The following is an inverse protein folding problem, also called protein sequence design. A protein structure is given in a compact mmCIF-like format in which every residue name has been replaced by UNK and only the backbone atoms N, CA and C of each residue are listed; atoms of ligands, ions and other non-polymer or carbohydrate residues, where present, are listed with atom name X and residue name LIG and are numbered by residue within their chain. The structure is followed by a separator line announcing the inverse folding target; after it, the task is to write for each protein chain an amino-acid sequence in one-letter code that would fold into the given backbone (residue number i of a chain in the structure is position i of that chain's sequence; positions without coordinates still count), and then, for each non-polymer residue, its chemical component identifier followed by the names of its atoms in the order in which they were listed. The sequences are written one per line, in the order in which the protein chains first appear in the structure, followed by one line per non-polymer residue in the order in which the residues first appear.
data_IF_963633938536
#
_entry.id   IF_963633938536
#
_cell.length_a   1.000
_cell.length_b   1.000
_cell.length_c   1.000
_cell.angle_alpha   90.00
_cell.angle_beta   90.00
_cell.angle_gamma   90.00
#
_symmetry.space_group_name_H-M   'P 1'
#
loop_
_entity.id
_entity.type
_entity.pdbx_description
1 polymer ?
#
# COMPACT_ATOMS: atom_id res chain seq x y z
N UNK A 1 80.80 -19.80 8.95
CA UNK A 1 80.46 -18.66 8.50
C UNK A 1 80.41 -18.56 6.48
N UNK A 2 79.03 -18.56 6.26
CA UNK A 2 77.98 -17.80 6.40
C UNK A 2 76.76 -18.54 5.13
N UNK A 3 75.64 -18.84 6.12
CA UNK A 3 74.19 -19.46 6.12
C UNK A 3 74.00 -19.10 4.59
N UNK A 4 73.44 -19.52 3.82
CA UNK A 4 72.56 -19.69 2.73
C UNK A 4 70.99 -19.26 2.94
N UNK A 5 70.46 -18.25 2.59
CA UNK A 5 69.43 -17.88 3.03
C UNK A 5 68.02 -18.19 1.83
N UNK A 6 67.29 -18.69 2.18
CA UNK A 6 66.21 -19.55 1.16
C UNK A 6 65.14 -18.23 1.58
N UNK A 7 64.86 -16.90 0.55
CA UNK A 7 63.69 -16.01 0.65
C UNK A 7 62.67 -17.13 0.00
N UNK A 8 61.40 -17.01 0.90
CA UNK A 8 60.18 -17.83 1.30
C UNK A 8 59.69 -16.70 0.29
N UNK A 9 58.74 -16.55 -0.76
CA UNK A 9 57.54 -15.52 -1.20
C UNK A 9 56.66 -16.04 -0.55
N UNK A 10 55.86 -15.33 0.19
CA UNK A 10 54.24 -15.01 0.77
C UNK A 10 53.88 -14.67 -0.52
N UNK A 11 52.66 -15.52 -1.63
CA UNK A 11 51.61 -14.62 -1.98
C UNK A 11 50.93 -14.18 -0.70
N UNK A 12 50.60 -13.15 -0.65
CA UNK A 12 49.66 -12.41 -0.36
C UNK A 12 48.32 -12.38 -0.63
N UNK A 13 47.06 -13.94 -1.03
CA UNK A 13 46.08 -13.57 -1.70
C UNK A 13 45.27 -12.42 -0.98
N UNK A 14 45.09 -11.28 -1.61
CA UNK A 14 44.57 -10.21 -1.41
C UNK A 14 42.79 -10.42 -2.35
N UNK A 15 41.54 -11.22 -1.59
CA UNK A 15 40.89 -10.92 -1.36
C UNK A 15 40.84 -9.95 -2.05
N UNK A 16 39.70 -8.93 -2.96
CA UNK A 16 38.95 -7.67 -3.18
C UNK A 16 37.73 -7.79 -1.78
N UNK A 17 37.63 -6.85 -1.58
CA UNK A 17 36.97 -6.59 -0.86
C UNK A 17 35.91 -5.77 -1.57
N UNK A 18 34.93 -6.73 -2.42
CA UNK A 18 33.81 -5.88 -3.12
C UNK A 18 33.20 -5.14 -1.89
N UNK A 19 33.59 -4.17 -2.11
CA UNK A 19 32.43 -3.25 -1.86
C UNK A 19 31.23 -3.44 -2.30
N UNK A 20 30.23 -3.72 -0.97
CA UNK A 20 28.56 -4.03 -1.57
C UNK A 20 28.45 -2.41 -1.44
N UNK A 21 28.57 -1.67 -3.16
CA UNK A 21 27.71 -0.73 -3.13
C UNK A 21 26.78 -0.69 -2.64
N UNK A 22 26.19 0.03 -1.72
CA UNK A 22 24.61 0.79 -1.31
C UNK A 22 23.51 0.67 -2.40
N UNK A 23 23.21 0.03 -2.30
CA UNK A 23 21.34 0.30 -2.86
C UNK A 23 21.39 1.61 -2.57
N UNK A 24 20.55 2.14 -3.76
CA UNK A 24 20.15 3.66 -3.18
C UNK A 24 18.34 3.18 -3.25
N UNK A 25 18.09 4.13 -1.99
CA UNK A 25 16.07 3.83 -2.00
C UNK A 25 15.73 5.12 -2.02
N UNK A 26 14.86 5.45 -3.02
CA UNK A 26 13.61 6.94 -2.60
C UNK A 26 12.75 6.01 -1.56
N UNK A 27 12.44 7.18 -0.49
CA UNK A 27 11.33 6.38 0.68
C UNK A 27 10.42 7.43 0.61
N UNK A 28 9.18 7.34 0.07
CA UNK A 28 7.89 8.18 0.53
C UNK A 28 7.49 7.89 2.05
N UNK A 29 7.10 9.03 2.35
CA UNK A 29 6.43 9.03 4.05
C UNK A 29 5.87 10.49 3.66
N UNK A 30 4.62 11.14 4.15
CA UNK A 30 3.91 12.52 3.99
C UNK A 30 4.50 13.54 4.80
N UNK A 31 5.01 12.94 6.09
CA UNK A 31 6.19 13.70 6.90
C UNK A 31 7.48 13.51 6.42
N UNK A 32 7.91 13.01 5.74
CA UNK A 32 9.22 12.91 5.25
C UNK A 32 10.11 11.72 6.78
N UNK A 33 11.51 12.55 6.33
CA UNK A 33 12.38 11.59 7.09
C UNK A 33 11.82 11.28 8.76
N UNK A 34 10.71 12.00 8.97
CA UNK A 34 10.08 11.82 10.94
C UNK A 34 9.36 11.19 10.79
N UNK A 35 8.66 10.50 9.69
CA UNK A 35 7.32 9.89 9.67
C UNK A 35 7.28 8.48 9.78
N UNK A 36 6.16 7.85 10.33
CA UNK A 36 6.07 6.41 10.46
C UNK A 36 6.83 5.34 9.77
N UNK A 37 6.00 5.94 8.24
CA UNK A 37 6.49 4.89 6.83
C UNK A 37 8.39 4.69 6.96
N UNK A 38 8.70 6.20 7.29
CA UNK A 38 10.01 6.19 6.56
C UNK A 38 10.61 5.51 7.79
N UNK A 39 10.52 5.42 9.16
CA UNK A 39 11.31 4.97 10.73
C UNK A 39 10.85 3.43 10.10
N UNK A 40 9.83 2.81 9.69
CA UNK A 40 9.09 1.40 9.35
C UNK A 40 10.73 0.82 8.31
N UNK A 41 10.75 1.95 7.16
CA UNK A 41 11.74 1.39 6.34
C UNK A 41 13.09 1.51 6.54
N UNK A 42 13.56 2.49 7.55
CA UNK A 42 14.70 2.16 8.57
C UNK A 42 14.95 1.33 9.39
N UNK A 43 14.37 0.40 9.80
CA UNK A 43 13.81 -0.91 10.66
C UNK A 43 14.13 -1.60 9.70
N UNK A 44 13.93 -1.40 8.46
CA UNK A 44 13.73 -2.52 7.59
C UNK A 44 15.03 -2.95 6.61
N UNK A 45 15.55 -1.80 6.73
CA UNK A 45 16.37 -1.15 5.37
C UNK A 45 17.83 -2.07 7.14
N UNK A 46 18.03 -1.80 8.37
CA UNK A 46 18.99 -2.35 9.46
C UNK A 46 18.39 -3.47 9.26
N UNK A 47 17.62 -4.48 9.61
CA UNK A 47 17.18 -5.68 9.26
C UNK A 47 18.28 -6.84 8.29
N UNK A 48 17.73 -5.91 6.86
CA UNK A 48 18.44 -6.23 5.72
C UNK A 48 19.66 -6.28 5.30
N UNK A 49 20.38 -5.02 6.08
CA UNK A 49 21.80 -4.69 6.54
C UNK A 49 22.54 -6.22 7.11
N UNK A 50 21.57 -6.65 7.96
CA UNK A 50 21.97 -7.97 8.39
C UNK A 50 21.98 -9.42 7.61
N UNK A 51 21.51 -9.43 6.53
CA UNK A 51 21.10 -10.22 5.63
C UNK A 51 22.72 -10.28 4.11
N UNK A 52 23.29 -8.65 4.18
CA UNK A 52 24.18 -8.59 3.57
C UNK A 52 23.66 -7.33 2.56
N UNK A 53 22.33 -7.29 2.37
CA UNK A 53 22.16 -5.92 1.62
C UNK A 53 21.98 -4.35 2.17
N UNK A 54 23.33 -3.79 1.92
CA UNK A 54 23.00 -2.32 2.38
C UNK A 54 22.15 -1.41 1.61
N UNK A 55 21.02 -0.51 2.52
CA UNK A 55 20.33 0.24 1.76
C UNK A 55 21.13 1.49 2.24
N UNK A 56 20.93 3.02 1.13
CA UNK A 56 21.12 4.06 1.61
C UNK A 56 19.45 4.87 1.18
N UNK A 57 19.16 5.59 2.35
CA UNK A 57 17.42 5.72 2.40
C UNK A 57 17.99 7.40 1.73
N UNK A 58 16.80 7.55 0.79
CA UNK A 58 16.29 9.56 0.93
C UNK A 58 15.10 9.49 0.79
N UNK A 59 14.61 10.16 1.75
CA UNK A 59 12.99 10.59 2.24
C UNK A 59 12.48 11.77 1.46
N UNK A 60 11.49 11.47 0.77
CA UNK A 60 10.71 12.19 -0.20
C UNK A 60 9.18 12.50 1.08
N UNK A 61 9.01 13.45 0.72
CA UNK A 61 7.29 13.91 0.93
C UNK A 61 6.30 14.25 -0.26
N UNK A 62 6.80 13.95 -1.44
CA UNK A 62 5.80 14.06 -2.42
C UNK A 62 6.40 12.47 -2.95
N UNK A 63 5.11 12.19 -3.26
CA UNK A 63 5.86 10.57 -3.75
C UNK A 63 5.49 10.30 -5.17
N UNK A 64 4.87 11.46 -6.10
CA UNK A 64 5.28 12.20 -7.31
C UNK A 64 6.85 12.42 -7.63
N UNK A 65 7.33 12.77 -6.59
CA UNK A 65 8.91 13.24 -7.22
C UNK A 65 9.62 11.93 -6.79
N UNK A 66 9.06 11.05 -5.61
CA UNK A 66 10.05 9.84 -5.00
C UNK A 66 9.93 8.76 -6.87
N UNK A 67 9.12 8.54 -6.97
CA UNK A 67 8.80 7.80 -8.40
C UNK A 67 9.34 8.60 -9.23
N UNK A 68 9.75 9.45 -9.62
CA UNK A 68 10.25 10.40 -10.92
C UNK A 68 11.75 10.00 -10.65
N UNK A 69 12.33 10.04 -9.61
CA UNK A 69 13.56 10.11 -9.16
C UNK A 69 13.70 8.54 -9.13
N UNK A 70 12.85 7.87 -8.99
CA UNK A 70 13.17 6.53 -9.38
C UNK A 70 13.59 5.42 -10.65
N UNK A 71 12.15 6.54 -11.59
CA UNK A 71 11.85 6.03 -13.01
C UNK A 71 13.44 7.05 -13.33
N UNK A 72 14.07 7.81 -13.11
CA UNK A 72 15.32 8.33 -13.74
C UNK A 72 16.58 8.03 -13.58
N UNK A 73 16.44 6.84 -12.52
CA UNK A 73 17.64 6.05 -12.49
C UNK A 73 18.35 6.48 -11.14
N UNK A 74 18.05 8.08 -10.54
CA UNK A 74 18.82 8.46 -9.03
C UNK A 74 18.63 7.57 -7.59
N UNK A 75 17.46 6.22 -7.81
CA UNK A 75 17.08 5.19 -6.78
C UNK A 75 16.87 4.07 -7.82
N UNK A 76 18.05 3.12 -7.26
CA UNK A 76 18.12 1.58 -7.28
C UNK A 76 16.45 0.75 -7.32
N UNK A 77 15.85 1.67 -5.82
CA UNK A 77 14.86 0.89 -5.02
C UNK A 77 14.25 2.41 -5.00
N UNK A 78 12.78 1.82 -4.91
CA UNK A 78 11.53 2.68 -4.17
C UNK A 78 10.59 2.24 -3.32
N UNK A 79 10.31 2.79 -1.77
CA UNK A 79 9.22 2.10 -1.60
C UNK A 79 7.93 3.14 -1.31
N UNK A 80 7.10 3.05 -1.90
CA UNK A 80 5.50 4.03 -2.06
C UNK A 80 4.40 3.14 -1.94
N UNK A 81 3.46 3.79 -2.02
CA UNK A 81 2.05 3.15 -1.98
C UNK A 81 1.61 2.21 -3.10
N UNK A 82 0.80 1.23 -2.96
CA UNK A 82 0.65 -0.23 -3.90
C UNK A 82 -0.10 1.00 -5.30
N UNK A 83 -0.26 2.06 -4.41
CA UNK A 83 -1.58 3.06 -5.90
C UNK A 83 -0.55 3.26 -6.91
N UNK A 84 0.26 3.81 -6.46
CA UNK A 84 1.69 4.50 -7.51
C UNK A 84 2.64 3.34 -7.89
N UNK A 85 2.81 1.79 -7.47
CA UNK A 85 3.59 0.71 -7.58
C UNK A 85 2.69 0.08 -8.76
N UNK A 86 1.31 -0.03 -9.22
CA UNK A 86 0.95 -0.58 -10.09
C UNK A 86 1.45 -0.79 -11.37
N UNK A 87 1.87 0.39 -11.65
CA UNK A 87 2.27 0.48 -12.96
C UNK A 87 4.13 -0.21 -13.16
N UNK A 88 4.49 -1.17 -12.05
CA UNK A 88 5.71 -1.59 -11.70
C UNK A 88 5.77 -3.17 -11.70
N UNK A 89 4.23 -3.24 -10.77
CA UNK A 89 3.49 -4.68 -10.78
C UNK A 89 1.90 -4.85 -10.26
N UNK A 90 1.42 -4.98 -11.64
CA UNK A 90 0.06 -5.31 -11.59
C UNK A 90 -0.36 -6.03 -10.58
N UNK A 91 0.34 -6.75 -10.31
CA UNK A 91 -0.41 -8.07 -9.83
C UNK A 91 -0.32 -7.61 -7.77
N UNK A 92 1.01 -7.26 -7.49
CA UNK A 92 0.61 -6.60 -5.92
C UNK A 92 -0.32 -4.86 -5.87
N UNK A 93 0.21 -3.93 -6.93
CA UNK A 93 -0.71 -2.71 -6.97
C UNK A 93 -2.10 -3.26 -6.89
N UNK A 94 -2.44 -4.31 -6.97
CA UNK A 94 -4.31 -4.89 -7.14
C UNK A 94 -4.71 -4.85 -5.31
N UNK A 95 -4.13 -5.09 -4.50
CA UNK A 95 -3.87 -4.99 -3.31
C UNK A 95 -4.87 -4.46 -2.45
N UNK A 96 -4.99 -3.25 -2.74
CA UNK A 96 -5.57 -1.98 -2.50
C UNK A 96 -6.70 -2.06 -3.02
N UNK A 97 -7.64 -2.70 -3.84
CA UNK A 97 -8.93 -3.10 -4.68
C UNK A 97 -9.26 -2.85 -3.54
N UNK A 98 -10.69 -1.80 -4.45
CA UNK A 98 -11.65 -1.37 -3.55
C UNK A 98 -12.86 -2.61 -2.69
N UNK A 99 -13.22 -2.10 -1.08
CA UNK A 99 -13.57 -3.31 -0.49
C UNK A 99 -13.34 -5.20 -0.72
N UNK A 100 -11.87 -4.96 -1.28
CA UNK A 100 -11.53 -6.57 -1.93
C UNK A 100 -10.89 -7.55 -0.72
N UNK A 101 -11.01 -6.52 0.73
CA UNK A 101 -9.96 -7.08 1.83
C UNK A 101 -10.72 -6.37 3.34
N UNK A 102 -11.79 -7.15 3.89
CA UNK A 102 -12.71 -6.62 4.22
C UNK A 102 -12.04 -6.32 6.07
N UNK A 103 -11.40 -7.30 6.37
CA UNK A 103 -10.81 -7.83 8.12
C UNK A 103 -9.38 -7.65 7.98
N UNK A 104 -8.34 -7.29 8.41
CA UNK A 104 -6.99 -7.39 8.77
C UNK A 104 -6.16 -9.32 9.10
N UNK A 105 -7.26 -9.95 9.54
CA UNK A 105 -7.03 -11.14 9.10
C UNK A 105 -7.07 -11.61 7.89
N UNK A 106 -8.30 -11.46 7.01
CA UNK A 106 -7.90 -11.64 5.20
C UNK A 106 -6.71 -10.82 4.83
N UNK A 107 -5.99 -9.18 5.06
CA UNK A 107 -4.69 -8.89 4.82
C UNK A 107 -3.46 -9.88 5.43
N UNK A 108 -3.73 -10.29 6.40
CA UNK A 108 -2.44 -11.47 7.18
C UNK A 108 -2.37 -12.62 6.22
N UNK A 109 -3.78 -13.24 5.75
CA UNK A 109 -4.07 -13.64 5.36
C UNK A 109 -3.27 -14.03 3.90
N UNK A 110 -3.37 -12.77 3.22
CA UNK A 110 -2.85 -12.03 1.90
C UNK A 110 -1.24 -12.52 2.14
N UNK A 111 -1.05 -11.26 2.72
CA UNK A 111 0.70 -11.45 3.38
C UNK A 111 1.75 -12.52 3.61
N UNK A 112 0.95 -13.26 4.11
CA UNK A 112 1.23 -14.15 4.81
C UNK A 112 1.96 -15.35 3.43
N UNK A 113 0.42 -14.80 2.23
CA UNK A 113 0.64 -16.22 1.49
C UNK A 113 1.66 -15.57 0.28
N UNK A 114 1.71 -14.09 0.15
CA UNK A 114 2.51 -14.09 -0.73
C UNK A 114 4.09 -13.51 -0.61
N UNK A 115 4.57 -13.52 0.71
CA UNK A 115 5.72 -13.87 1.51
C UNK A 115 6.32 -15.02 0.59
N UNK A 116 5.71 -16.23 0.79
CA UNK A 116 6.39 -17.37 0.13
C UNK A 116 7.29 -17.37 -0.88
N UNK A 117 7.99 -18.04 -1.07
CA UNK A 117 8.91 -19.23 -2.25
C UNK A 117 7.61 -19.10 -3.93
N UNK A 118 6.81 -19.48 -3.32
CA UNK A 118 6.01 -19.72 -4.44
C UNK A 118 5.48 -18.75 -5.35
N UNK A 119 5.14 -17.68 -4.76
CA UNK A 119 5.04 -16.26 -5.12
C UNK A 119 5.74 -15.54 -5.70
N UNK A 120 6.86 -15.88 -5.59
CA UNK A 120 8.02 -14.86 -5.91
C UNK A 120 8.15 -14.90 -7.71
N UNK A 121 7.56 -15.85 -8.59
CA UNK A 121 7.77 -14.89 -9.95
C UNK A 121 6.50 -14.47 -9.98
N UNK A 122 5.38 -13.67 -8.94
CA UNK A 122 4.60 -12.70 -8.97
C UNK A 122 4.91 -11.63 -8.44
N UNK A 123 6.47 -11.33 -7.84
CA UNK A 123 6.87 -9.82 -7.94
C UNK A 123 7.34 -9.64 -8.54
N UNK A 124 8.11 -10.10 -9.87
CA UNK A 124 8.51 -10.06 -11.14
C UNK A 124 7.78 -9.24 -12.19
N UNK A 125 7.65 -8.07 -12.63
CA UNK A 125 6.91 -7.38 -13.75
C UNK A 125 7.56 -6.25 -14.09
N UNK A 126 7.76 -6.09 -15.34
CA UNK A 126 7.72 -5.20 -16.46
C UNK A 126 9.32 -4.63 -16.11
N UNK A 127 10.55 -5.12 -15.59
CA UNK A 127 11.63 -5.53 -15.08
C UNK A 127 11.96 -4.94 -13.91
N UNK A 128 10.92 -5.19 -13.11
CA UNK A 128 10.95 -4.49 -11.65
C UNK A 128 10.70 -6.22 -10.72
N UNK A 129 10.85 -5.77 -9.38
CA UNK A 129 10.58 -6.67 -8.88
C UNK A 129 10.44 -6.38 -7.50
N UNK A 130 9.27 -6.80 -6.56
CA UNK A 130 8.48 -6.48 -5.02
C UNK A 130 9.66 -6.80 -4.14
N UNK A 131 10.06 -6.40 -3.46
CA UNK A 131 11.33 -6.59 -2.63
C UNK A 131 10.14 -7.15 -0.78
N UNK A 132 9.45 -6.35 -1.00
CA UNK A 132 8.38 -6.00 0.26
C UNK A 132 6.91 -5.53 0.25
N UNK A 133 5.74 -5.98 1.35
CA UNK A 133 4.68 -5.68 0.90
C UNK A 133 4.49 -5.82 2.44
N UNK A 134 3.98 -4.29 2.88
CA UNK A 134 3.67 -3.62 4.68
C UNK A 134 2.69 -3.09 4.45
N UNK A 135 1.40 -3.40 5.36
CA UNK A 135 0.13 -3.04 5.38
C UNK A 135 0.54 -1.02 6.31
N UNK A 136 -0.28 -0.39 5.30
CA UNK A 136 -0.49 1.03 6.29
C UNK A 136 -1.61 0.57 6.89
N UNK A 137 -2.76 0.33 7.02
CA UNK A 137 -3.73 0.25 7.65
C UNK A 137 -5.26 0.71 6.54
N UNK A 138 -6.14 0.39 7.16
CA UNK A 138 -7.44 0.31 6.43
C UNK A 138 -7.59 1.84 5.95
N UNK A 139 -8.08 2.22 4.50
CA UNK A 139 -8.27 3.37 3.92
C UNK A 139 -9.92 3.37 4.81
N UNK A 140 -10.30 4.65 5.16
CA UNK A 140 -11.41 5.19 6.00
C UNK A 140 -11.66 6.57 4.98
N UNK A 141 -13.22 6.48 4.89
CA UNK A 141 -13.52 7.92 4.60
C UNK A 141 -13.92 8.64 6.06
N UNK A 142 -13.00 9.90 5.56
CA UNK A 142 -13.42 11.14 6.40
C UNK A 142 -14.61 11.89 5.77
N UNK A 143 -15.27 12.31 6.29
CA UNK A 143 -17.26 13.27 6.26
C UNK A 143 -17.12 14.21 6.92
N UNK A 144 -17.77 15.45 6.49
CA UNK A 144 -17.29 16.30 6.78
C UNK A 144 -19.12 16.74 7.86
N UNK A 145 -19.62 15.39 7.18
CA UNK A 145 -21.13 15.80 7.46
C UNK A 145 -21.67 13.98 7.96
N UNK A 146 -21.69 13.53 9.17
CA UNK A 146 -22.22 12.42 10.00
C UNK A 146 -23.34 11.55 8.62
N UNK A 147 -24.09 12.53 8.17
CA UNK A 147 -25.04 11.93 7.52
C UNK A 147 -24.54 11.44 6.15
N UNK A 148 -23.85 11.31 6.38
CA UNK A 148 -23.00 10.77 4.91
C UNK A 148 -22.46 9.48 5.51
N UNK A 149 -23.38 8.54 5.70
CA UNK A 149 -23.33 7.30 6.39
C UNK A 149 -23.43 6.01 5.60
N UNK A 150 -24.18 6.20 4.29
CA UNK A 150 -24.02 5.23 3.04
C UNK A 150 -23.31 5.58 1.94
N UNK A 151 -23.40 4.61 0.97
CA UNK A 151 -22.69 4.98 -0.16
C UNK A 151 -24.01 5.40 -0.87
N UNK A 152 -25.49 5.70 -1.04
CA UNK A 152 -26.27 6.42 -1.50
C UNK A 152 -26.04 8.12 -1.33
N UNK A 153 -25.90 8.04 0.09
CA UNK A 153 -26.05 9.50 0.45
C UNK A 153 -24.29 10.05 0.03
N UNK A 154 -23.22 9.44 -0.31
CA UNK A 154 -22.67 10.02 -1.64
C UNK A 154 -22.76 10.32 -2.70
N UNK A 155 -23.95 10.35 -3.15
CA UNK A 155 -24.47 10.89 -4.56
C UNK A 155 -24.63 12.54 -4.63
N UNK A 156 -23.50 13.05 -5.33
CA UNK A 156 -23.59 14.52 -5.45
C UNK A 156 -22.79 14.89 -4.69
N UNK A 157 -22.15 14.32 -3.85
CA UNK A 157 -21.19 14.85 -2.94
C UNK A 157 -19.41 15.03 -3.45
N UNK A 158 -19.10 15.97 -3.15
CA UNK A 158 -17.66 15.90 -3.65
C UNK A 158 -16.48 15.32 -3.32
N UNK A 159 -15.76 15.17 -3.64
CA UNK A 159 -15.10 13.62 -2.81
C UNK A 159 -13.61 14.45 -3.66
N UNK A 160 -12.45 14.44 -2.43
CA UNK A 160 -11.27 14.54 -3.06
C UNK A 160 -10.53 13.32 -3.51
N UNK A 161 -10.05 13.01 -4.88
CA UNK A 161 -9.78 11.91 -5.27
C UNK A 161 -8.26 12.12 -5.79
N UNK A 162 -7.28 11.46 -5.71
CA UNK A 162 -5.73 10.94 -6.39
C UNK A 162 -5.96 10.96 -7.58
N UNK A 163 -5.91 12.24 -8.24
CA UNK A 163 -6.18 12.16 -9.81
C UNK A 163 -5.27 10.92 -10.61
N UNK A 164 -4.43 10.43 -10.54
CA UNK A 164 -3.74 9.39 -10.86
C UNK A 164 -4.51 7.98 -9.91
N UNK A 165 -5.27 7.68 -9.41
CA UNK A 165 -5.91 6.53 -8.98
C UNK A 165 -7.19 6.28 -9.47
N UNK A 166 -6.89 5.25 -10.63
CA UNK A 166 -8.30 5.47 -11.70
C UNK A 166 -9.50 4.45 -11.16
N UNK A 167 -8.83 3.86 -10.05
CA UNK A 167 -10.25 2.63 -9.93
C UNK A 167 -10.99 3.25 -8.45
N UNK A 168 -10.23 4.71 -8.03
CA UNK A 168 -11.03 5.66 -6.79
C UNK A 168 -11.88 6.46 -7.77
N UNK A 169 -11.21 6.71 -8.57
CA UNK A 169 -12.05 7.89 -9.75
C UNK A 169 -13.57 6.93 -10.49
N UNK A 170 -13.19 5.85 -10.97
CA UNK A 170 -14.39 5.05 -11.21
C UNK A 170 -14.98 4.76 -10.33
N UNK A 171 -14.60 4.62 -8.63
CA UNK A 171 -15.63 4.40 -7.53
C UNK A 171 -16.77 5.36 -7.39
N UNK A 172 -15.67 6.51 -7.62
CA UNK A 172 -16.70 7.85 -6.99
C UNK A 172 -17.46 8.55 -8.36
N UNK A 173 -17.12 8.20 -9.64
CA UNK A 173 -18.31 8.09 -10.54
C UNK A 173 -19.39 6.88 -10.50
N UNK A 174 -19.02 5.65 -10.03
CA UNK A 174 -20.10 4.94 -9.65
C UNK A 174 -21.05 5.08 -8.57
N UNK A 175 -20.67 5.56 -7.39
CA UNK A 175 -22.06 5.91 -6.30
C UNK A 175 -22.23 7.34 -6.81
N UNK A 176 -22.21 7.98 -8.01
CA UNK A 176 -22.45 9.14 -8.33
C UNK A 176 -22.08 10.37 -7.78
N UNK A 177 -21.05 10.58 -7.33
CA UNK A 177 -20.37 11.58 -6.24
C UNK A 177 -19.53 12.19 -7.08
N UNK A 178 -18.75 13.36 -6.97
CA UNK A 178 -18.34 14.52 -7.76
C UNK A 178 -16.85 14.52 -7.44
N UNK A 179 -15.97 13.77 -8.38
CA UNK A 179 -14.60 14.12 -8.37
C UNK A 179 -14.26 15.30 -8.43
N UNK A 180 -13.03 15.51 -7.32
CA UNK A 180 -12.63 17.00 -7.40
C UNK A 180 -10.93 16.41 -7.43
N UNK A 181 -9.94 16.34 -8.48
CA UNK A 181 -9.57 15.79 -8.98
C UNK A 181 -8.19 16.61 -7.44
N UNK A 182 -7.04 15.73 -6.83
CA UNK A 182 -6.36 16.05 -6.02
C UNK A 182 -4.78 14.94 -5.99
N UNK A 183 -4.16 15.31 -5.21
CA UNK A 183 -2.99 14.83 -5.05
C UNK A 183 -2.52 14.52 -3.49
N UNK A 184 -1.34 13.61 -3.31
CA UNK A 184 -1.35 13.28 -1.94
C UNK A 184 -0.68 14.64 -1.06
N UNK A 185 -0.48 15.63 -1.51
CA UNK A 185 0.00 16.95 -0.82
C UNK A 185 -0.92 17.69 -0.31
N UNK A 186 -2.02 17.76 -1.17
CA UNK A 186 -3.05 18.69 -1.47
C UNK A 186 -4.25 18.04 -0.70
N UNK A 187 -4.93 17.31 -0.87
CA UNK A 187 -6.39 16.26 -0.49
C UNK A 187 -6.85 16.79 0.97
N UNK A 188 -5.50 17.02 2.31
CA UNK A 188 -6.48 17.13 3.26
C UNK A 188 -6.35 18.75 3.27
N UNK A 189 -5.96 19.68 2.72
CA UNK A 189 -6.44 20.60 2.99
C UNK A 189 -7.68 21.23 2.32
N UNK A 190 -7.83 20.45 1.08
CA UNK A 190 -9.12 20.63 0.56
C UNK A 190 -10.64 20.18 1.45
N UNK A 191 -10.06 18.86 2.02
CA UNK A 191 -10.90 18.84 3.17
C UNK A 191 -11.09 19.77 4.60
N UNK A 192 -10.22 20.06 4.49
CA UNK A 192 -9.81 20.37 6.14
C UNK A 192 -10.46 22.16 5.39
N UNK A 193 -10.94 23.08 4.95
CA UNK A 193 -11.43 23.90 3.98
C UNK A 193 -12.73 24.08 3.84
N UNK A 194 -13.12 22.97 3.54
CA UNK A 194 -14.90 22.76 3.13
C UNK A 194 -14.89 22.64 1.66
N UNK A 195 -13.61 22.78 0.82
CA UNK A 195 -13.80 22.57 -0.70
C UNK A 195 -13.91 21.62 -1.28
N UNK A 196 -14.13 20.24 -0.36
CA UNK A 196 -14.98 18.60 -0.63
C UNK A 196 -15.64 18.34 0.74
N UNK A 197 -16.91 17.30 0.40
CA UNK A 197 -17.22 17.03 1.19
C UNK A 197 -16.68 15.74 2.30
N UNK A 198 -15.59 15.18 1.33
CA UNK A 198 -14.91 13.76 1.87
C UNK A 198 -13.90 13.48 1.62
N UNK A 199 -12.86 12.83 2.03
CA UNK A 199 -11.52 12.39 1.77
C UNK A 199 -11.34 11.05 2.31
N UNK A 200 -10.56 10.13 1.92
CA UNK A 200 -10.06 8.89 2.24
C UNK A 200 -8.67 8.95 2.50
N UNK A 201 -8.40 8.23 3.69
CA UNK A 201 -6.85 8.40 4.18
C UNK A 201 -6.98 6.92 5.22
N UNK A 202 -6.05 6.29 5.47
CA UNK A 202 -5.92 5.72 6.50
C UNK A 202 -6.08 6.65 7.85
N UNK A 203 -6.19 5.99 9.16
CA UNK A 203 -6.40 6.65 10.25
C UNK A 203 -5.00 7.41 10.85
N UNK A 204 -3.93 7.50 10.69
CA UNK A 204 -2.38 8.02 10.92
C UNK A 204 -2.85 9.64 10.26
N UNK A 205 -3.73 9.65 9.30
CA UNK A 205 -4.02 10.91 8.49
C UNK A 205 -4.85 11.76 9.64
N UNK A 206 -5.88 11.25 10.03
CA UNK A 206 -6.17 12.31 11.11
C UNK A 206 -5.68 13.31 11.98
N UNK A 207 -4.68 12.82 12.36
CA UNK A 207 -3.79 13.88 13.47
C UNK A 207 -3.01 14.40 12.16
N UNK A 208 -2.04 13.27 11.72
CA UNK A 208 -0.81 13.95 10.68
C UNK A 208 -1.24 14.80 10.08
N UNK A 209 -2.83 14.79 9.15
CA UNK A 209 -2.99 15.67 7.94
C UNK A 209 -3.99 16.77 8.45
N UNK A 210 -3.99 16.83 9.84
CA UNK A 210 -5.36 17.11 10.85
C UNK A 210 -6.32 17.53 10.14
N UNK A 211 -6.88 15.93 9.72
CA UNK A 211 -8.69 15.78 9.01
C UNK A 211 -9.26 16.14 9.79
N UNK A 212 -8.99 16.18 11.68
CA UNK A 212 -9.77 16.62 12.46
C UNK A 212 -10.25 17.97 11.60
N UNK A 213 -9.90 18.69 11.17
CA UNK A 213 -10.39 20.13 11.41
C UNK A 213 -11.50 20.45 9.88
N UNK A 214 -11.30 19.30 9.17
CA UNK A 214 -12.26 18.97 8.04
C UNK A 214 -14.02 18.65 8.75
N UNK A 215 -13.46 17.35 9.52
CA UNK A 215 -14.52 16.67 10.65
C UNK A 215 -15.58 17.39 11.13
N UNK A 216 -14.52 19.09 12.06
CA UNK A 216 -14.79 19.27 12.83
C UNK A 216 -16.16 18.82 13.62
N UNK A 217 -16.82 19.44 13.63
CA UNK A 217 -17.95 18.93 15.32
C UNK A 217 -19.26 18.36 14.68
N UNK A 218 -19.73 18.21 12.88
CA UNK A 218 -20.36 17.23 12.61
C UNK A 218 -20.31 16.24 11.47
N UNK A 219 -19.03 15.60 11.34
CA UNK A 219 -18.51 15.25 10.83
C UNK A 219 -18.12 14.25 11.33
N UNK A 220 -17.31 12.88 11.13
CA UNK A 220 -17.00 11.79 11.41
C UNK A 220 -16.16 10.82 10.60
N UNK A 221 -15.70 10.15 10.65
CA UNK A 221 -14.75 8.80 10.26
C UNK A 221 -15.76 7.53 10.06
N UNK A 222 -15.86 7.50 8.63
CA UNK A 222 -17.19 6.18 8.39
C UNK A 222 -16.28 4.61 8.88
N UNK A 223 -16.76 3.82 9.67
CA UNK A 223 -16.29 3.28 10.48
C UNK A 223 -16.38 1.33 9.26
N UNK A 224 -15.84 1.44 8.18
CA UNK A 224 -15.78 0.92 7.34
C UNK A 224 -14.28 0.67 6.30
N UNK A 225 -13.61 -0.19 6.04
CA UNK A 225 -12.71 -0.34 5.52
C UNK A 225 -12.93 -0.22 3.91
N UNK A 226 -12.48 0.78 3.42
CA UNK A 226 -12.49 0.85 2.07
C UNK A 226 -11.63 -0.19 1.43
N UNK A 227 -10.59 -0.17 1.42
CA UNK A 227 -8.95 -0.49 0.96
C UNK A 227 -8.62 -0.76 2.50
N UNK A 228 -7.25 -2.08 2.00
CA UNK A 228 -6.41 -2.30 2.71
C UNK A 228 -5.14 -1.62 1.77
N UNK A 229 -4.61 -0.36 2.50
CA UNK A 229 -3.44 0.46 1.53
C UNK A 229 -1.90 -0.60 2.06
N UNK A 230 -1.10 -0.58 1.41
CA UNK A 230 0.30 -0.89 1.62
C UNK A 230 1.01 -0.36 1.13
N UNK A 231 2.26 -0.32 1.59
CA UNK A 231 3.82 0.45 1.53
C UNK A 231 4.12 -0.52 0.81
N UNK A 232 4.45 -0.81 -1.02
CA UNK A 232 5.79 -1.74 -1.34
C UNK A 232 7.51 -1.03 -1.86
N UNK A 233 8.37 -1.61 -1.30
CA UNK A 233 9.59 -1.52 -1.68
C UNK A 233 9.58 -1.93 -3.35
N UNK A 234 9.81 -1.53 -4.01
CA UNK A 234 10.13 -2.01 -5.36
C UNK A 234 11.77 -1.76 -6.04
N UNK A 235 12.32 -2.71 -6.34
CA UNK A 235 13.33 -2.53 -6.97
C UNK A 235 13.38 -3.16 -8.83
N UNK A 236 14.90 -2.35 -9.47
CA UNK A 236 15.17 -2.78 -10.71
C UNK A 236 15.28 -4.61 -10.69
N UNK A 237 14.82 -5.21 -11.59
CA UNK A 237 14.29 -6.36 -11.19
C UNK A 237 16.49 -7.06 -11.01
N UNK A 238 17.64 -6.51 -11.75
CA UNK A 238 19.00 -6.77 -11.31
C UNK A 238 19.42 -6.52 -10.31
N UNK A 239 18.61 -5.00 -9.59
CA UNK A 239 19.19 -5.05 -8.32
C UNK A 239 20.27 -5.93 -6.95
N UNK A 240 18.93 -6.48 -6.61
CA UNK A 240 18.59 -8.29 -5.64
C UNK A 240 19.02 -8.98 -6.15
N UNK A 241 19.72 -10.30 -6.37
CA UNK A 241 19.59 -11.87 -6.75
C UNK A 241 18.46 -12.28 -5.96
N UNK A 242 17.49 -13.19 -6.89
CA UNK A 242 16.42 -13.77 -6.61
C UNK A 242 16.38 -14.12 -4.85
N UNK A 243 17.64 -15.00 -4.22
CA UNK A 243 17.55 -15.15 -2.83
C UNK A 243 17.56 -14.26 -1.62
N UNK A 244 18.49 -13.04 -2.33
CA UNK A 244 17.97 -11.73 -1.53
C UNK A 244 16.42 -11.22 -1.64
N UNK A 245 16.05 -11.06 -2.82
CA UNK A 245 15.16 -10.19 -2.80
C UNK A 245 13.81 -11.25 -2.35
N UNK A 246 14.22 -12.57 -1.84
CA UNK A 246 12.77 -13.69 -1.52
C UNK A 246 13.13 -13.35 0.15
N UNK A 247 14.31 -13.15 0.80
CA UNK A 247 14.71 -13.12 1.98
C UNK A 247 14.24 -11.54 2.09
N UNK A 248 14.24 -10.44 1.27
CA UNK A 248 13.92 -8.98 1.47
C UNK A 248 12.36 -9.39 2.01
N UNK A 249 11.59 -10.49 1.17
CA UNK A 249 10.08 -10.07 1.40
C UNK A 249 9.81 -11.00 2.79
N UNK A 250 10.53 -11.65 3.21
CA UNK A 250 10.41 -12.79 4.30
C UNK A 250 10.70 -11.50 5.38
N UNK A 251 11.41 -10.83 5.56
CA UNK A 251 11.58 -9.70 6.31
C UNK A 251 10.74 -9.03 6.58
N UNK A 252 10.03 -8.30 5.25
CA UNK A 252 8.81 -7.25 5.10
C UNK A 252 7.92 -8.09 5.99
N UNK A 253 8.02 -9.51 6.22
CA UNK A 253 6.79 -10.17 6.67
C UNK A 253 6.84 -10.61 7.54
N UNK A 254 7.90 -10.64 8.50
CA UNK A 254 8.29 -11.07 9.94
C UNK A 254 8.03 -9.57 10.29
N UNK A 255 8.13 -8.78 10.10
CA UNK A 255 7.60 -6.69 10.43
C UNK A 255 6.37 -6.38 10.64
N UNK A 256 4.98 -7.80 10.17
CA UNK A 256 3.56 -7.58 10.18
C UNK A 256 2.99 -7.10 11.76
N UNK A 257 4.01 -7.93 12.53
CA UNK A 257 3.69 -7.23 13.48
C UNK A 257 3.75 -5.81 14.01
N UNK A 258 5.16 -5.65 13.94
CA UNK A 258 5.24 -4.11 14.13
C UNK A 258 4.50 -3.24 13.38
N UNK A 259 4.11 -3.20 12.11
CA UNK A 259 2.72 -2.64 11.49
C UNK A 259 1.67 -2.43 11.98
N UNK A 260 1.09 -3.28 12.08
CA UNK A 260 -0.13 -3.91 12.87
C UNK A 260 -0.44 -3.51 14.17
N UNK A 261 0.70 -3.33 14.89
CA UNK A 261 0.92 -2.33 16.27
C UNK A 261 0.39 -0.83 16.29
N UNK A 262 1.41 -0.55 15.15
CA UNK A 262 1.32 1.07 14.27
C UNK A 262 -0.25 1.20 14.35
N UNK A 263 -0.88 0.38 13.15
CA UNK A 263 -1.91 1.25 12.67
C UNK A 263 -3.08 1.30 13.69
N UNK A 264 -2.90 -0.27 14.81
CA UNK A 264 -4.12 -0.18 15.28
C UNK A 264 -3.89 1.07 16.70
N UNK A 265 -2.89 1.34 17.04
CA UNK A 265 -2.59 2.42 17.47
C UNK A 265 -2.95 3.65 17.35
N UNK A 266 -2.74 4.05 15.75
CA UNK A 266 -3.87 5.31 15.08
C UNK A 266 -4.65 5.15 15.04
N UNK A 267 -5.85 4.07 14.90
CA UNK A 267 -6.81 3.76 14.61
C UNK A 267 -7.41 4.29 16.17
N UNK A 268 -7.00 3.64 17.00
CA UNK A 268 -7.39 4.02 18.40
C UNK A 268 -7.23 5.34 19.05
N UNK A 269 -6.21 6.02 18.42
CA UNK A 269 -6.07 7.63 18.80
C UNK A 269 -7.22 8.82 18.15
N UNK A 270 -7.98 8.00 17.24
CA UNK A 270 -9.17 8.70 16.94
C UNK A 270 -10.47 8.33 17.98
N UNK A 271 -11.03 9.67 18.43
CA UNK A 271 -12.35 9.83 19.19
C UNK A 271 -13.05 8.85 19.07
N UNK A 272 -13.78 7.86 19.99
CA UNK A 272 -14.75 6.85 19.68
C UNK A 272 -16.01 7.77 19.12
N UNK A 273 -16.48 8.70 19.57
CA UNK A 273 -17.59 9.75 19.10
C UNK A 273 -17.16 10.18 17.57
N UNK A 274 -15.67 10.30 16.89
CA UNK A 274 -15.74 10.52 15.68
C UNK A 274 -16.44 9.43 15.16
N UNK A 275 -16.23 8.48 14.73
CA UNK A 275 -16.84 7.00 14.31
C UNK A 275 -18.07 7.29 13.83
N UNK A 276 -18.67 6.66 12.60
CA UNK A 276 -19.56 6.33 12.37
C UNK A 276 -19.87 5.21 11.79
N UNK A 277 -20.77 4.53 12.59
CA UNK A 277 -20.94 3.12 12.55
C UNK A 277 -21.93 2.76 11.27
N UNK A 278 -21.91 2.10 9.97
CA UNK A 278 -22.79 1.99 9.12
C UNK A 278 -24.21 0.50 9.63
N UNK A 279 -25.14 0.41 9.34
CA UNK A 279 -26.03 -0.46 9.56
C UNK A 279 -25.62 -1.36 8.77
N UNK A 280 -26.03 -2.80 9.64
CA UNK A 280 -25.60 -3.86 8.88
C UNK A 280 -26.18 -3.91 7.52
N UNK A 281 -27.36 -3.75 7.72
CA UNK A 281 -28.12 -3.93 5.99
C UNK A 281 -27.57 -3.49 4.78
N UNK A 282 -27.29 -2.25 5.19
CA UNK A 282 -26.58 -1.43 4.29
C UNK A 282 -24.79 -2.00 3.60
N UNK A 283 -24.14 -2.60 4.63
CA UNK A 283 -22.96 -3.61 4.32
C UNK A 283 -23.04 -4.40 3.51
N UNK A 284 -24.06 -5.01 3.61
CA UNK A 284 -24.12 -6.34 2.46
C UNK A 284 -24.34 -5.55 0.86
N UNK A 285 -25.22 -4.73 0.70
CA UNK A 285 -25.08 -3.72 -0.35
C UNK A 285 -24.19 -3.08 -1.05
N UNK A 286 -23.23 -3.18 0.17
CA UNK A 286 -21.72 -2.24 -0.38
C UNK A 286 -20.89 -3.60 -0.93
N UNK A 287 -20.91 -4.77 0.12
CA UNK A 287 -20.18 -5.74 -0.25
C UNK A 287 -20.23 -6.09 -2.04
N UNK A 288 -21.97 -6.21 -2.25
CA UNK A 288 -22.02 -6.61 -4.04
C UNK A 288 -21.41 -5.41 -4.93
N UNK A 289 -21.99 -4.05 -4.48
CA UNK A 289 -21.40 -2.90 -5.15
C UNK A 289 -19.91 -2.97 -5.33
N UNK A 290 -19.46 -3.65 -4.37
CA UNK A 290 -17.78 -3.35 -4.49
C UNK A 290 -17.35 -4.70 -5.20
N UNK A 291 -17.68 -5.56 -5.40
CA UNK A 291 -17.52 -6.88 -5.93
C UNK A 291 -18.38 -6.68 -7.91
N UNK A 292 -19.19 -5.69 -8.21
CA UNK A 292 -19.46 -5.53 -9.65
C UNK A 292 -18.48 -4.27 -9.97
N UNK A 293 -18.05 -3.72 -8.87
CA UNK A 293 -17.10 -2.42 -9.25
C UNK A 293 -15.73 -3.51 -9.56
N UNK A 294 -15.32 -4.45 -9.05
CA UNK A 294 -14.07 -5.06 -9.12
C UNK A 294 -14.11 -5.65 -10.46
N UNK A 295 -15.12 -6.47 -10.66
CA UNK A 295 -15.04 -7.42 -11.57
C UNK A 295 -14.96 -6.24 -12.87
N UNK A 296 -15.76 -5.35 -13.38
CA UNK A 296 -15.67 -3.86 -13.95
C UNK A 296 -14.24 -3.58 -14.57
N UNK A 297 -13.67 -3.24 -13.34
CA UNK A 297 -12.03 -2.99 -13.41
C UNK A 297 -11.69 -3.93 -13.79
N UNK A 298 -10.84 -5.24 -13.47
CA UNK A 298 -10.25 -6.25 -13.92
C UNK A 298 -10.82 -6.54 -15.20
N UNK A 299 -11.77 -6.37 -15.94
CA UNK A 299 -12.15 -6.83 -17.06
C UNK A 299 -12.65 -5.96 -18.24
N UNK A 300 -12.20 -4.89 -17.60
CA UNK A 300 -12.26 -3.31 -18.72
C UNK A 300 -13.36 -3.20 -19.06
N UNK A 301 -14.77 -3.03 -18.20
CA UNK A 301 -16.39 -3.03 -19.04
C UNK A 301 -16.90 -2.02 -18.28
N UNK A 302 -17.89 -1.70 -19.30
CA UNK A 302 -18.70 -0.67 -18.81
C UNK A 302 -18.11 0.86 -18.67
N UNK A 303 -16.91 1.13 -19.51
CA UNK A 303 -16.38 2.05 -19.61
C UNK A 303 -14.81 2.20 -18.46
N UNK A 304 -15.03 1.16 -17.69
CA UNK A 304 -14.05 0.93 -16.21
C UNK A 304 -11.97 0.88 -16.78
N UNK A 305 -11.74 1.35 -16.30
CA UNK A 305 -9.83 1.07 -16.90
C UNK A 305 -9.58 -0.16 -16.26
N UNK A 306 -9.18 -1.20 -17.09
CA UNK A 306 -8.55 -1.97 -16.63
C UNK A 306 -7.13 -2.05 -15.98
N UNK A 307 -7.62 -2.26 -14.48
CA UNK A 307 -6.41 -1.82 -13.12
C UNK A 307 -6.08 -2.99 -12.44
N UNK A 308 -6.82 -3.74 -12.09
CA UNK A 308 -6.99 -4.81 -11.71
C UNK A 308 -5.97 -6.45 -11.70
N UNK A 309 -5.57 -7.23 -11.52
CA UNK A 309 -5.01 -7.96 -12.14
C UNK A 309 -5.81 -9.31 -11.64
N UNK A 310 -6.31 -10.12 -12.68
CA UNK A 310 -7.32 -11.25 -12.25
C UNK A 310 -6.90 -12.50 -11.62
N UNK A 311 -5.12 -12.79 -11.63
CA UNK A 311 -5.22 -13.52 -10.33
C UNK A 311 -4.91 -13.17 -9.23
N UNK A 312 -5.05 -11.58 -8.59
CA UNK A 312 -5.08 -11.06 -7.57
C UNK A 312 -6.61 -11.13 -6.90
N UNK A 313 -7.58 -10.66 -7.97
CA UNK A 313 -8.74 -10.74 -7.74
C UNK A 313 -9.49 -11.97 -7.59
N UNK A 314 -8.81 -13.15 -8.26
CA UNK A 314 -9.32 -14.75 -7.75
C UNK A 314 -8.55 -15.08 -5.96
N UNK A 315 -7.24 -14.84 -5.67
CA UNK A 315 -6.93 -14.68 -4.92
C UNK A 315 -7.36 -14.11 -3.83
N UNK A 316 -7.84 -12.79 -3.77
CA UNK A 316 -8.84 -12.06 -3.14
C UNK A 316 -10.34 -12.97 -2.55
N UNK A 317 -10.54 -13.13 -4.13
CA UNK A 317 -12.15 -13.89 -3.66
C UNK A 317 -12.00 -14.71 -2.98
N UNK A 318 -10.91 -15.27 -2.94
CA UNK A 318 -11.05 -17.38 -2.16
C UNK A 318 -10.65 -16.75 -1.16
N UNK A 319 -10.06 -15.17 -0.45
CA UNK A 319 -10.23 -15.29 0.94
C UNK A 319 -11.04 -15.11 1.30
N UNK A 320 -11.44 -14.18 1.01
CA UNK A 320 -13.50 -13.41 1.18
C UNK A 320 -14.04 -14.68 1.84
N UNK A 321 -14.08 -16.09 0.66
CA UNK A 321 -14.89 -16.90 0.54
C UNK A 321 -14.64 -17.73 1.86
N UNK A 322 -12.90 -17.90 1.69
CA UNK A 322 -12.58 -18.37 2.89
C UNK A 322 -13.03 -17.87 4.74
N UNK A 323 -13.25 -17.07 4.70
CA UNK A 323 -13.82 -15.97 6.10
C UNK A 323 -15.22 -16.01 6.06
N UNK A 324 -15.89 -15.71 5.36
CA UNK A 324 -17.31 -15.87 5.02
C UNK A 324 -17.83 -16.68 3.85
N UNK A 325 -18.04 -17.79 4.15
CA UNK A 325 -18.29 -18.85 3.03
C UNK A 325 -19.87 -18.26 2.72
N UNK A 326 -20.57 -18.00 3.74
CA UNK A 326 -22.21 -17.25 3.02
C UNK A 326 -22.13 -16.10 2.22
N UNK A 327 -20.95 -15.21 2.24
CA UNK A 327 -21.30 -14.05 1.49
C UNK A 327 -21.74 -14.38 -0.39
N UNK A 328 -22.69 -13.40 -1.07
CA UNK A 328 -23.36 -13.45 -2.05
C UNK A 328 -22.17 -14.07 -3.09
N UNK A 329 -21.30 -13.74 -3.17
CA UNK A 329 -19.99 -13.37 -4.24
C UNK A 329 -19.52 -14.77 -3.87
N UNK A 330 -19.39 -15.86 -2.29
CA UNK A 330 -19.26 -17.16 -2.55
C UNK A 330 -19.74 -18.02 -3.43
N UNK A 331 -21.52 -17.63 -3.67
CA UNK A 331 -22.80 -18.34 -4.41
C UNK A 331 -23.13 -17.97 -5.98
N UNK A 332 -22.74 -17.22 -6.14
CA UNK A 332 -22.85 -15.96 -7.46
C UNK A 332 -22.70 -17.58 -8.59
N UNK A 333 -22.82 -17.08 -9.92
CA UNK A 333 -22.62 -17.77 -11.15
C UNK A 333 -21.48 -17.23 -11.92
N UNK A 334 -21.38 -15.43 -11.81
CA UNK A 334 -20.71 -14.98 -11.69
C UNK A 334 -19.24 -14.68 -10.89
N UNK A 335 -18.47 -15.77 -10.55
CA UNK A 335 -17.74 -15.47 -9.12
C UNK A 335 -16.98 -14.44 -9.92
N UNK A 336 -15.84 -13.32 -8.68
CA UNK A 336 -15.00 -13.16 -9.05
C UNK A 336 -13.85 -13.86 -9.19
#
# INVERSE_FOLDING_TARGET
MIRKSLTAMALVAASPFASAQSISMCVFDVIGANGDFYNFVEDYALEMKSHGVDFELMPYTDEGVAIGDFNAGQCDAVAATDIRIRPYNKFTGSISAVGAIPTYDNLQTLLATLAQPKAAPLMKANGYEVLGIVPVGAGYLFVNDRSIDTAGELAGKRMATLDYQKDAIHMVNFVKATVVPSDITNFAGKFNNGSVDTAYAPAFAYEALELYKGIGDKGGVVDYPLAQLTLQIVARDDVLDDASAQKSREVAWNMFPQAMNLIEKQEAAIPEEKWVRIPEKDIRGYQEMFRENRIEMRDGLNGAPDVYHPKMMSLLSKIRCASNPSAAECTAANRE
#
